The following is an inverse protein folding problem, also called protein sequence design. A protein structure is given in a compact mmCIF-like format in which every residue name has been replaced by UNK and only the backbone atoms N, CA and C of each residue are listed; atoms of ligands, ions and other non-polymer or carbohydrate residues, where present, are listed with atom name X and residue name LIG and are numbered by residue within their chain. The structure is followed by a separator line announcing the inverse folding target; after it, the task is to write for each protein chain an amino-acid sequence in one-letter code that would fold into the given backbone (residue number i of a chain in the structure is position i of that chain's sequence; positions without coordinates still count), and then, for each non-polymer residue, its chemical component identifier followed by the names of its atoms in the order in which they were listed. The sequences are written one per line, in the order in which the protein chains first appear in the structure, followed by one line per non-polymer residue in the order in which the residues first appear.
data_IF_542245940867
#
_entry.id   IF_542245940867
#
_cell.length_a   1.000
_cell.length_b   1.000
_cell.length_c   1.000
_cell.angle_alpha   90.00
_cell.angle_beta   90.00
_cell.angle_gamma   90.00
#
_symmetry.space_group_name_H-M   'P 1'
#
loop_
_entity.id
_entity.type
_entity.pdbx_description
1 polymer ?
#
# COMPACT_ATOMS: atom_id res chain seq x y z
N UNK A 1 -0.07 6.83 -14.62
CA UNK A 1 -1.11 5.33 -13.83
C UNK A 1 -0.54 4.39 -14.75
N UNK A 2 0.24 3.16 -13.43
CA UNK A 2 0.09 2.29 -14.74
C UNK A 2 -0.90 1.52 -15.22
N UNK A 3 -0.81 0.59 -16.18
CA UNK A 3 -2.01 -0.38 -16.47
C UNK A 3 -2.90 -1.21 -15.78
N UNK A 4 -2.08 -1.52 -14.64
CA UNK A 4 -2.33 -2.73 -13.69
C UNK A 4 -2.75 -1.92 -12.53
N UNK A 5 -2.54 -0.48 -12.00
CA UNK A 5 -3.67 -0.39 -11.09
C UNK A 5 -4.69 0.57 -11.58
N UNK A 6 -4.94 0.85 -13.07
CA UNK A 6 -6.23 0.99 -13.67
C UNK A 6 -7.53 -0.10 -13.33
N UNK A 7 -6.41 -1.54 -13.92
CA UNK A 7 -7.45 -2.60 -13.60
C UNK A 7 -7.77 -3.27 -12.70
N UNK A 8 -7.18 -3.62 -11.47
CA UNK A 8 -7.27 -3.55 -10.10
C UNK A 8 -8.20 -2.89 -9.51
N UNK A 9 -8.37 -1.06 -9.87
CA UNK A 9 -9.44 -0.39 -9.57
C UNK A 9 -10.79 -0.78 -10.13
N UNK A 10 -10.42 -1.20 -11.49
CA UNK A 10 -11.95 -1.64 -12.22
C UNK A 10 -12.48 -3.26 -11.45
N UNK A 11 -11.80 -3.95 -11.32
CA UNK A 11 -11.90 -4.66 -10.74
C UNK A 11 -12.47 -4.94 -9.26
N UNK A 12 -12.20 -3.53 -8.08
CA UNK A 12 -12.89 -3.48 -7.64
C UNK A 12 -14.57 -2.84 -7.19
N UNK A 13 -14.59 -2.04 -8.93
CA UNK A 13 -15.52 -1.44 -8.67
C UNK A 13 -16.79 -2.57 -10.05
N UNK A 14 -16.18 -3.50 -9.83
CA UNK A 14 -16.85 -4.75 -10.15
C UNK A 14 -16.42 -6.35 -10.33
N UNK A 15 -17.00 -6.68 -8.80
CA UNK A 15 -16.65 -7.59 -8.51
C UNK A 15 -16.75 -8.70 -9.13
N UNK A 16 -18.00 -9.15 -9.63
CA UNK A 16 -18.90 -10.50 -10.27
C UNK A 16 -18.45 -10.40 -11.52
N UNK A 17 -18.00 -9.70 -12.19
CA UNK A 17 -17.22 -9.98 -13.78
C UNK A 17 -16.22 -10.01 -14.30
N UNK A 18 -15.29 -9.62 -13.29
CA UNK A 18 -13.88 -9.49 -13.51
C UNK A 18 -12.71 -10.41 -13.11
N UNK A 19 -13.39 -11.50 -13.31
CA UNK A 19 -11.89 -12.71 -12.64
C UNK A 19 -10.82 -12.84 -13.74
N UNK A 20 -9.61 -11.89 -13.19
CA UNK A 20 -8.46 -11.48 -14.22
C UNK A 20 -7.45 -12.81 -14.00
N UNK A 21 -7.77 -13.08 -15.08
CA UNK A 21 -7.11 -14.30 -15.24
C UNK A 21 -5.59 -14.57 -15.24
N UNK A 22 -4.83 -13.45 -15.59
CA UNK A 22 -3.65 -12.85 -15.79
C UNK A 22 -3.65 -11.94 -16.61
N UNK A 23 -2.41 -11.30 -17.30
CA UNK A 23 -2.30 -10.00 -18.02
C UNK A 23 -0.62 -10.00 -17.93
N UNK A 24 -0.62 -9.55 -19.57
CA UNK A 24 1.00 -9.00 -19.62
C UNK A 24 1.85 -7.74 -18.88
N UNK A 25 2.61 -7.82 -17.82
CA UNK A 25 3.53 -6.77 -17.67
C UNK A 25 4.85 -6.78 -17.98
N UNK A 26 5.30 -6.36 -18.86
CA UNK A 26 6.60 -5.64 -19.24
C UNK A 26 6.62 -6.94 -20.35
N UNK A 27 5.57 -7.24 -21.09
CA UNK A 27 6.49 -8.44 -21.66
C UNK A 27 6.24 -9.99 -21.60
N UNK A 28 5.82 -10.05 -20.05
CA UNK A 28 6.33 -11.24 -19.51
C UNK A 28 4.59 -11.75 -19.20
N UNK A 29 4.31 -12.90 -19.41
CA UNK A 29 3.14 -13.43 -18.93
C UNK A 29 3.16 -14.01 -17.08
N UNK A 30 2.35 -12.83 -16.73
CA UNK A 30 2.29 -13.06 -15.22
C UNK A 30 0.70 -13.27 -14.86
N UNK A 31 1.17 -14.20 -13.67
CA UNK A 31 -0.30 -14.96 -13.11
C UNK A 31 -1.37 -13.77 -12.31
N UNK A 32 -2.12 -14.45 -12.05
CA UNK A 32 -3.41 -13.37 -10.95
C UNK A 32 -2.57 -12.75 -9.77
N UNK A 33 -1.93 -13.71 -8.90
CA UNK A 33 -1.28 -13.43 -7.67
C UNK A 33 -0.30 -12.28 -7.74
N UNK A 34 0.93 -11.89 -8.92
CA UNK A 34 2.16 -11.70 -9.32
C UNK A 34 0.99 -10.03 -9.84
N UNK A 35 -0.13 -10.22 -10.76
CA UNK A 35 -0.37 -9.12 -11.05
C UNK A 35 -1.10 -8.01 -10.11
N UNK A 36 -1.73 -8.77 -9.02
CA UNK A 36 -2.32 -8.42 -7.50
C UNK A 36 -0.99 -7.77 -7.28
N UNK A 37 0.21 -8.24 -6.91
CA UNK A 37 1.19 -7.54 -5.65
C UNK A 37 2.03 -6.50 -6.61
N UNK A 38 1.87 -6.64 -7.91
CA UNK A 38 2.28 -5.45 -9.38
C UNK A 38 1.08 -4.41 -8.62
N UNK A 39 0.12 -4.07 -8.83
CA UNK A 39 -1.45 -3.29 -8.42
C UNK A 39 -1.36 -3.00 -7.26
N UNK A 40 -0.59 -3.47 -6.12
CA UNK A 40 -0.19 -3.00 -4.98
C UNK A 40 0.55 -2.13 -4.63
N UNK A 41 1.87 -2.15 -5.86
CA UNK A 41 2.95 -0.91 -5.65
C UNK A 41 1.94 0.46 -5.70
N UNK A 42 2.49 1.04 -4.87
CA UNK A 42 1.76 2.52 -4.39
C UNK A 42 2.10 3.43 -5.27
N UNK A 43 0.78 4.75 -5.68
CA UNK A 43 2.27 5.87 -6.38
C UNK A 43 3.27 6.64 -5.73
N UNK A 44 4.20 7.29 -6.66
CA UNK A 44 5.46 8.18 -5.79
C UNK A 44 4.76 8.81 -4.69
N UNK A 45 3.14 9.36 -4.92
CA UNK A 45 2.99 10.67 -3.87
C UNK A 45 2.58 9.43 -2.70
N UNK A 46 2.18 8.06 -2.88
CA UNK A 46 1.47 7.75 -1.46
C UNK A 46 3.11 7.05 -1.21
N UNK A 47 3.77 6.35 -1.69
CA UNK A 47 5.26 6.62 -1.53
C UNK A 47 5.76 7.45 -0.03
N UNK A 48 5.88 8.30 -0.94
CA UNK A 48 6.53 9.99 -0.12
C UNK A 48 5.51 9.90 1.07
N UNK A 49 4.31 10.01 0.84
CA UNK A 49 3.43 9.89 2.19
C UNK A 49 3.99 8.84 3.44
N UNK A 50 3.95 7.85 2.76
CA UNK A 50 4.56 6.86 3.39
C UNK A 50 5.72 6.56 4.16
N UNK A 51 6.70 7.42 3.51
CA UNK A 51 8.05 7.81 4.41
C UNK A 51 8.30 8.29 4.93
N UNK A 52 7.61 9.49 4.93
CA UNK A 52 7.24 10.73 5.92
C UNK A 52 6.48 10.56 6.99
N UNK A 53 5.90 9.34 7.04
CA UNK A 53 4.82 8.22 8.76
C UNK A 53 5.95 7.71 8.95
N UNK A 54 6.82 7.15 8.07
CA UNK A 54 8.06 6.42 8.98
C UNK A 54 9.08 7.59 9.78
N UNK A 55 9.11 8.68 9.50
CA UNK A 55 9.93 9.37 9.68
C UNK A 55 9.49 10.00 11.21
N UNK A 56 7.81 10.46 11.27
CA UNK A 56 7.55 10.86 12.35
C UNK A 56 7.02 9.59 13.28
N UNK A 57 7.19 8.41 12.83
CA UNK A 57 7.02 7.31 14.04
C UNK A 57 7.77 7.11 14.96
N UNK A 58 8.61 7.57 15.19
CA UNK A 58 9.78 7.60 16.42
C UNK A 58 9.35 8.65 17.41
N UNK A 59 9.26 9.65 16.63
CA UNK A 59 8.64 11.41 17.50
C UNK A 59 7.35 10.86 18.32
N UNK A 60 6.41 10.15 17.69
CA UNK A 60 5.04 9.87 18.17
C UNK A 60 5.33 8.42 19.47
N UNK A 61 6.40 7.91 19.10
CA UNK A 61 6.93 6.47 19.99
C UNK A 61 7.67 7.40 21.11
N UNK A 62 8.09 8.29 21.10
CA UNK A 62 8.67 8.81 22.32
C UNK A 62 7.71 9.40 23.08
N UNK A 63 7.04 10.41 22.07
CA UNK A 63 5.88 10.63 23.16
C UNK A 63 5.07 9.76 23.54
N UNK A 64 4.53 9.08 23.03
CA UNK A 64 4.24 7.72 24.01
C UNK A 64 4.99 7.54 25.39
N UNK A 65 5.85 7.20 25.16
CA UNK A 65 7.04 6.44 26.22
C UNK A 65 7.06 7.27 27.09
N UNK A 66 7.18 8.96 27.30
CA UNK A 66 7.10 9.67 27.90
C UNK A 66 6.08 10.14 28.85
N UNK A 67 4.94 9.81 27.99
CA UNK A 67 3.41 9.62 28.49
C UNK A 67 3.39 8.46 29.93
N UNK A 68 4.34 7.16 29.59
CA UNK A 68 3.63 6.19 30.08
C UNK A 68 4.83 6.69 31.55
N UNK A 69 5.98 7.12 31.31
CA UNK A 69 6.96 7.10 32.23
C UNK A 69 6.32 8.55 33.22
N UNK A 70 5.50 9.18 32.15
CA UNK A 70 4.60 10.16 33.13
C UNK A 70 3.38 9.98 34.14
N UNK A 71 2.97 8.82 33.65
CA UNK A 71 1.88 8.42 34.30
C UNK A 71 2.47 7.30 35.57
N UNK A 72 3.27 6.61 35.32
CA UNK A 72 4.11 6.07 36.03
C UNK A 72 4.57 6.25 37.53
N UNK A 73 4.36 7.59 37.16
CA UNK A 73 5.52 8.39 38.44
C UNK A 73 4.42 9.59 39.87
N UNK A 74 3.26 9.40 39.23
CA UNK A 74 2.17 9.69 40.10
C UNK A 74 0.95 8.43 40.15
#
# INVERSE_FOLDING_TARGET
MSHTQEVHSFQKKFPENLKILGGVFAGRYMSQAEILELAMIPSLQVLRGKFVNIINSPIQRMAIAMSEVAKAKN
#
